data_IF_076656975092
#
_entry.id   IF_076656975092
#
_cell.length_a   1.000
_cell.length_b   1.000
_cell.length_c   1.000
_cell.angle_alpha   90.00
_cell.angle_beta   90.00
_cell.angle_gamma   90.00
#
_symmetry.space_group_name_H-M   'P 1'
#
loop_
_entity.id
_entity.type
_entity.pdbx_description
1 polymer ?
#
# COMPACT_ATOMS: atom_id res chain seq x y z
N UNK A 1 29.70 -15.57 26.61
CA UNK A 1 29.12 -15.63 25.43
C UNK A 1 27.62 -15.65 25.68
N UNK A 2 26.51 -15.16 25.59
CA UNK A 2 24.99 -15.34 25.44
C UNK A 2 24.41 -15.90 24.42
N UNK A 3 23.67 -16.78 24.78
CA UNK A 3 23.18 -17.33 23.76
C UNK A 3 21.69 -16.73 23.02
N UNK A 4 21.34 -16.40 22.22
CA UNK A 4 20.17 -15.89 21.42
C UNK A 4 19.64 -17.31 20.57
N UNK A 5 17.98 -17.50 21.43
CA UNK A 5 17.54 -18.35 21.03
C UNK A 5 16.45 -17.59 19.96
N UNK A 6 16.82 -17.05 18.68
CA UNK A 6 15.81 -16.68 17.65
C UNK A 6 15.10 -17.44 16.46
N UNK A 7 14.03 -17.52 16.69
CA UNK A 7 12.83 -18.28 15.61
C UNK A 7 13.27 -18.41 14.32
N UNK A 8 13.76 -19.00 13.75
CA UNK A 8 14.23 -18.92 11.73
C UNK A 8 13.18 -17.98 11.18
N UNK A 9 13.73 -16.19 11.53
CA UNK A 9 12.86 -15.53 10.37
C UNK A 9 13.24 -15.90 8.86
N UNK A 10 12.44 -16.12 8.21
CA UNK A 10 12.70 -16.28 6.99
C UNK A 10 12.40 -14.90 6.34
N UNK A 11 12.98 -14.38 5.22
CA UNK A 11 12.92 -13.16 4.14
C UNK A 11 11.04 -12.42 4.55
N UNK A 12 10.83 -11.77 5.38
CA UNK A 12 9.24 -11.07 5.42
C UNK A 12 9.12 -10.36 3.68
N UNK A 13 8.24 -11.70 3.24
CA UNK A 13 8.06 -10.70 1.44
C UNK A 13 7.59 -9.43 1.77
N UNK A 14 8.47 -8.82 1.25
CA UNK A 14 8.15 -6.65 0.61
C UNK A 14 7.25 -6.62 -0.55
N UNK A 15 6.17 -6.76 -0.49
CA UNK A 15 5.37 -5.71 -0.98
C UNK A 15 5.28 -4.34 -1.99
N UNK A 16 5.57 -4.53 -2.98
CA UNK A 16 5.33 -2.91 -3.75
C UNK A 16 4.61 -3.05 -4.88
N UNK A 17 3.85 -2.10 -4.56
CA UNK A 17 2.59 -1.49 -6.08
C UNK A 17 2.78 0.25 -5.78
N UNK A 18 2.96 0.93 -7.23
CA UNK A 18 2.71 2.26 -7.02
C UNK A 18 1.87 2.28 -7.27
N UNK A 19 1.04 3.78 -6.96
CA UNK A 19 -0.12 4.43 -7.07
C UNK A 19 -0.19 5.66 -7.08
N UNK A 20 -1.07 6.77 -7.71
CA UNK A 20 -1.16 7.50 -7.58
C UNK A 20 -1.98 7.84 -6.27
N UNK A 21 -1.59 9.20 -5.42
CA UNK A 21 -2.28 9.74 -4.42
C UNK A 21 -1.65 11.32 -4.09
N UNK A 22 -2.34 11.77 -2.83
CA UNK A 22 -1.43 12.58 -2.49
C UNK A 22 -0.17 12.71 -1.43
N UNK A 23 1.05 13.14 -2.16
CA UNK A 23 2.11 12.86 -1.17
C UNK A 23 1.91 13.86 0.02
N UNK A 24 3.76 13.19 0.57
CA UNK A 24 3.95 14.41 2.48
C UNK A 24 4.02 16.16 1.90
N UNK A 25 4.04 16.49 0.51
CA UNK A 25 3.91 17.60 0.48
C UNK A 25 2.69 18.25 0.21
N UNK A 26 1.43 17.84 -0.09
CA UNK A 26 0.45 18.19 -0.22
C UNK A 26 0.38 17.85 -1.73
N UNK A 27 1.30 17.78 -2.56
CA UNK A 27 0.70 17.30 -3.82
C UNK A 27 0.14 16.33 -4.21
N UNK A 28 -0.99 16.42 -5.45
CA UNK A 28 -2.06 15.74 -5.34
C UNK A 28 -1.57 14.86 -6.95
N UNK A 29 -2.33 14.09 -6.93
CA UNK A 29 -1.87 13.16 -8.59
C UNK A 29 -0.45 12.61 -8.48
N UNK A 30 0.55 12.31 -7.47
CA UNK A 30 1.53 11.97 -7.53
C UNK A 30 1.91 10.67 -7.28
N UNK A 31 2.88 10.05 -8.32
CA UNK A 31 3.03 8.30 -8.18
C UNK A 31 3.84 7.97 -7.05
N UNK A 32 3.11 7.71 -6.04
CA UNK A 32 3.62 7.10 -4.96
C UNK A 32 4.26 5.57 -4.88
N UNK A 33 5.49 5.14 -3.66
CA UNK A 33 6.15 3.85 -4.12
C UNK A 33 5.87 3.43 -2.56
N UNK A 34 5.21 2.10 -2.84
CA UNK A 34 4.00 1.94 -1.37
C UNK A 34 5.01 0.70 -1.20
N UNK A 35 5.41 0.37 0.06
CA UNK A 35 5.82 -0.40 0.35
C UNK A 35 5.99 -1.30 1.56
N UNK A 36 5.30 -2.15 1.66
CA UNK A 36 4.71 -3.31 2.77
C UNK A 36 5.27 -4.56 3.12
N UNK A 37 5.16 -5.21 4.42
CA UNK A 37 5.28 -6.07 4.38
C UNK A 37 3.40 -7.26 4.31
N UNK A 38 2.80 -6.35 4.15
CA UNK A 38 1.34 -6.72 3.73
C UNK A 38 1.01 -6.36 2.94
N UNK A 39 0.25 -7.41 1.73
CA UNK A 39 -0.58 -6.68 0.57
C UNK A 39 -0.90 -5.72 0.92
N UNK A 40 -0.68 -4.67 -0.45
CA UNK A 40 -1.47 -3.28 -0.41
C UNK A 40 -2.21 -3.53 -2.25
N UNK A 41 -3.27 -2.34 -2.24
CA UNK A 41 -3.67 -1.94 -3.48
C UNK A 41 -3.96 -0.71 -3.73
N UNK A 42 -3.95 -0.01 -4.78
CA UNK A 42 -4.37 1.10 -4.90
C UNK A 42 -5.57 1.16 -4.95
N UNK A 43 -6.41 2.63 -4.32
CA UNK A 43 -7.57 3.13 -3.75
C UNK A 43 -7.83 4.06 -4.45
N UNK A 44 -9.55 4.22 -5.01
CA UNK A 44 -10.20 5.73 -4.76
C UNK A 44 -10.86 5.77 -3.65
N UNK A 45 -11.26 6.77 -3.61
CA UNK A 45 -12.15 7.40 -2.46
C UNK A 45 -13.66 7.86 -3.06
N UNK A 46 -14.59 8.02 -2.95
CA UNK A 46 -15.53 8.69 -3.06
C UNK A 46 -15.48 10.29 -3.55
N UNK A 47 -15.11 10.49 -2.27
CA UNK A 47 -14.90 12.00 -2.02
C UNK A 47 -13.31 12.36 -2.83
N UNK A 48 -12.64 12.16 -4.08
CA UNK A 48 -11.35 11.69 -4.51
C UNK A 48 -9.77 11.67 -4.02
N UNK A 49 -10.17 10.90 -2.82
CA UNK A 49 -9.00 10.83 -2.08
C UNK A 49 -8.12 9.60 -2.98
N UNK A 50 -6.94 9.35 -2.92
CA UNK A 50 -6.23 8.05 -3.43
C UNK A 50 -4.88 7.83 -2.84
N UNK A 51 -4.43 6.63 -3.42
CA UNK A 51 -3.09 6.47 -2.33
C UNK A 51 -2.85 4.70 -2.68
N UNK A 52 -2.22 4.26 -1.72
CA UNK A 52 -1.95 3.21 -0.96
C UNK A 52 -2.93 2.22 0.01
N UNK A 53 -3.67 0.97 0.24
CA UNK A 53 -4.06 0.91 1.06
C UNK A 53 -4.16 -0.46 1.41
N UNK A 54 -4.28 -1.48 2.68
CA UNK A 54 -4.36 -2.82 2.63
C UNK A 54 -5.97 -3.65 1.79
N UNK A 55 -5.83 -4.10 1.59
CA UNK A 55 -6.55 -5.22 0.95
C UNK A 55 -8.37 -5.53 2.15
N UNK A 56 -8.00 -4.97 3.31
CA UNK A 56 -9.28 -4.97 3.68
C UNK A 56 -10.18 -3.79 3.60
N UNK A 57 -9.28 -2.88 3.58
CA UNK A 57 -10.28 -1.48 2.96
C UNK A 57 -11.17 -1.30 1.49
N UNK A 58 -10.72 -2.40 0.87
CA UNK A 58 -11.40 -2.72 -0.40
C UNK A 58 -12.70 -3.34 -0.62
N UNK A 59 -13.42 -3.73 0.57
CA UNK A 59 -14.60 -4.03 1.09
C UNK A 59 -15.49 -2.82 1.57
N UNK A 60 -14.72 -1.99 1.82
CA UNK A 60 -15.43 -0.82 2.99
C UNK A 60 -16.00 -0.26 1.17
N UNK A 61 -17.16 0.26 2.04
CA UNK A 61 -18.68 1.68 0.83
C UNK A 61 -17.33 2.70 0.91
N UNK A 62 -17.31 3.22 -0.15
CA UNK A 62 -17.07 4.16 -0.80
C UNK A 62 -14.97 3.76 -1.07
N UNK A 63 -14.72 2.78 -1.08
CA UNK A 63 -13.68 2.90 -1.76
C UNK A 63 -13.45 1.70 -2.89
N UNK A 64 -12.55 2.19 -3.98
CA UNK A 64 -13.02 1.48 -4.70
C UNK A 64 -11.11 1.02 -5.02
N UNK A 65 -11.34 0.00 -5.25
CA UNK A 65 -9.17 -0.59 -5.64
C UNK A 65 -9.19 -1.41 -6.75
N UNK A 66 -7.92 -1.42 -7.18
CA UNK A 66 -7.61 -2.40 -7.96
C UNK A 66 -5.97 -2.56 -7.98
N UNK A 67 -5.00 -3.27 -8.70
CA UNK A 67 -3.87 -4.18 -8.13
C UNK A 67 -2.73 -4.64 -9.06
N UNK A 68 -2.94 -3.32 -10.04
CA UNK A 68 -1.75 -3.15 -11.00
C UNK A 68 -0.78 -1.91 -10.42
N UNK A 69 0.59 -1.56 -10.95
CA UNK A 69 0.76 -0.08 -11.10
C UNK A 69 0.35 0.92 -11.79
N UNK A 70 -0.30 2.06 -10.92
CA UNK A 70 -0.50 3.39 -11.80
C UNK A 70 -2.19 2.85 -12.09
N UNK A 71 -2.98 1.63 -11.54
CA UNK A 71 -4.08 1.53 -11.85
C UNK A 71 -5.42 2.79 -11.29
N UNK A 72 -4.80 3.62 -10.46
CA UNK A 72 -5.87 4.75 -10.32
C UNK A 72 -5.55 5.60 -10.45
N UNK A 73 -5.36 6.42 -11.87
CA UNK A 73 -4.91 7.03 -12.65
C UNK A 73 -6.87 7.95 -12.78
#
# INVERSE_FOLDING_TARGET
MHQWTGRPGGPAKDFHIQCYGEDFLLVNNMLLDCRSKVQQACYTRDNGEKGCTTLNNCSKTGWTCCHSNGCNQ
#
